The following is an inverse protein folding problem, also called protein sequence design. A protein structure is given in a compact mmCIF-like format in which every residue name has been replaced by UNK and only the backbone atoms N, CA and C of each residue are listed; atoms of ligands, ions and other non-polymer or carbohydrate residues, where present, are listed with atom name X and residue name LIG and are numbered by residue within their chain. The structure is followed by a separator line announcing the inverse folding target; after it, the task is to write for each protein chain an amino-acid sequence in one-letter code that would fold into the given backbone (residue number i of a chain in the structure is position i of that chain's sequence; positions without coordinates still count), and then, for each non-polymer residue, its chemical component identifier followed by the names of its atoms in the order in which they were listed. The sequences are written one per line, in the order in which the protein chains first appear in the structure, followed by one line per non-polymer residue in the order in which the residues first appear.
data_IF_725097218388
#
_entry.id   IF_725097218388
#
_cell.length_a   1.000
_cell.length_b   1.000
_cell.length_c   1.000
_cell.angle_alpha   90.00
_cell.angle_beta   90.00
_cell.angle_gamma   90.00
#
_symmetry.space_group_name_H-M   'P 1'
#
loop_
_entity.id
_entity.type
_entity.pdbx_description
1 polymer ?
#
# COMPACT_ATOMS: atom_id res chain seq x y z
N UNK A 1 -0.77 -33.88 -13.64
CA UNK A 1 -1.68 -32.55 -13.44
C UNK A 1 -1.00 -31.57 -13.08
N UNK A 2 -0.64 -30.84 -13.28
CA UNK A 2 -0.32 -29.30 -12.48
C UNK A 2 -0.89 -28.64 -11.36
N UNK A 3 -0.64 -29.04 -10.05
CA UNK A 3 -1.45 -28.44 -9.04
C UNK A 3 -1.39 -27.16 -8.78
N UNK A 4 -2.44 -26.55 -9.82
CA UNK A 4 -2.17 -24.84 -9.83
C UNK A 4 -2.86 -24.30 -9.03
N UNK A 5 -3.45 -24.82 -7.86
CA UNK A 5 -3.82 -23.77 -6.55
C UNK A 5 -2.73 -23.84 -5.63
N UNK A 6 -2.06 -22.97 -5.87
CA UNK A 6 -1.07 -22.14 -5.17
C UNK A 6 -1.53 -20.75 -4.68
N UNK A 7 -2.55 -21.10 -3.13
CA UNK A 7 -3.12 -19.98 -2.79
C UNK A 7 -2.00 -18.67 -2.65
N UNK A 8 -2.18 -17.98 -3.25
CA UNK A 8 -2.01 -16.54 -2.95
C UNK A 8 -2.42 -16.29 -1.96
N UNK A 9 -1.54 -16.23 -0.54
CA UNK A 9 -1.14 -15.85 0.48
C UNK A 9 -0.86 -14.72 0.55
N UNK A 10 -1.16 -13.62 -0.01
CA UNK A 10 0.00 -13.12 -0.35
C UNK A 10 -0.54 -11.25 0.62
N UNK A 11 0.01 -10.34 1.24
CA UNK A 11 -1.05 -8.88 1.58
C UNK A 11 -0.89 -8.48 0.34
N UNK A 12 -2.48 -7.57 0.67
CA UNK A 12 -2.64 -6.59 -0.34
C UNK A 12 -3.11 -5.16 0.13
N UNK A 13 -2.84 -4.68 -0.43
CA UNK A 13 -3.38 -2.82 -0.60
C UNK A 13 -4.87 -2.96 -1.43
N UNK A 14 -5.63 -2.63 -0.78
CA UNK A 14 -7.07 -2.77 -1.97
C UNK A 14 -7.30 -1.03 -1.99
N UNK A 15 -7.40 -0.76 -3.06
CA UNK A 15 -7.97 1.05 -3.42
C UNK A 15 -9.14 0.81 -4.55
N UNK A 16 -10.29 1.18 -4.33
CA UNK A 16 -11.61 1.35 -5.23
C UNK A 16 -11.42 -0.25 -5.77
N UNK A 17 -11.15 -1.21 -5.40
CA UNK A 17 -11.93 -2.72 -5.51
C UNK A 17 -10.60 -3.19 -6.44
N UNK A 18 -9.32 -2.79 -6.67
CA UNK A 18 -8.11 -2.83 -6.93
C UNK A 18 -7.66 -3.04 -6.05
N UNK A 19 -7.01 -4.93 -6.36
CA UNK A 19 -5.80 -5.33 -5.18
C UNK A 19 -4.55 -5.28 -5.80
N UNK A 20 -3.26 -4.85 -4.98
CA UNK A 20 -2.67 -4.12 -5.04
C UNK A 20 -1.55 -5.46 -4.76
N UNK A 21 -0.60 -6.61 -4.65
CA UNK A 21 0.14 -6.83 -3.94
C UNK A 21 1.26 -6.31 -3.42
N UNK A 22 1.70 -6.55 -1.68
CA UNK A 22 2.66 -6.36 -1.11
C UNK A 22 3.74 -7.36 -1.02
N UNK A 23 4.27 -7.02 -0.21
CA UNK A 23 5.55 -7.67 0.26
C UNK A 23 5.21 -8.69 1.66
N UNK A 24 5.37 -9.73 2.02
CA UNK A 24 4.47 -10.92 3.23
C UNK A 24 4.85 -10.06 4.29
N UNK A 25 5.90 -8.87 4.27
CA UNK A 25 5.93 -8.36 6.06
C UNK A 25 5.06 -6.96 6.44
N UNK A 26 4.47 -6.90 5.07
CA UNK A 26 3.94 -5.44 5.10
C UNK A 26 2.51 -5.70 6.01
N UNK A 27 2.63 -5.07 7.00
CA UNK A 27 1.32 -4.77 8.22
C UNK A 27 0.01 -3.73 8.10
N UNK A 28 1.21 -2.70 7.56
CA UNK A 28 0.35 -1.18 7.61
C UNK A 28 0.48 -0.78 6.18
N UNK A 29 -0.26 -0.15 5.75
CA UNK A 29 -0.38 1.00 4.73
C UNK A 29 -0.94 1.96 4.55
N UNK A 30 -0.61 3.25 4.26
CA UNK A 30 -0.69 4.39 4.12
C UNK A 30 -0.57 5.45 2.97
N UNK A 31 -1.26 6.78 3.17
CA UNK A 31 -1.03 7.31 1.85
C UNK A 31 -0.10 8.82 2.72
N UNK A 32 0.66 9.37 2.13
CA UNK A 32 1.07 10.82 2.27
C UNK A 32 0.01 12.33 1.69
N UNK A 33 0.47 12.91 2.66
CA UNK A 33 -0.51 14.08 1.42
C UNK A 33 -0.35 14.80 -0.01
N UNK A 34 0.91 14.12 -0.40
CA UNK A 34 1.54 14.41 -1.84
C UNK A 34 0.67 13.00 -2.49
N UNK A 35 0.08 12.25 -2.34
CA UNK A 35 -0.32 11.24 -2.44
C UNK A 35 -0.23 10.08 -2.91
N UNK A 36 1.09 9.42 -2.64
CA UNK A 36 2.11 8.32 -2.83
C UNK A 36 1.73 7.49 -1.87
N UNK A 37 1.58 5.70 -1.67
CA UNK A 37 1.17 5.01 -0.92
C UNK A 37 2.70 4.37 -0.65
N UNK A 38 2.43 4.15 0.39
CA UNK A 38 4.20 3.48 1.51
C UNK A 38 2.98 1.98 2.14
N UNK A 39 3.89 0.99 2.83
CA UNK A 39 3.91 0.61 3.35
C UNK A 39 4.88 0.15 4.60
N UNK A 40 4.65 -0.53 5.48
CA UNK A 40 5.16 -0.37 7.04
C UNK A 40 5.01 -1.74 7.46
N UNK A 41 6.01 -2.17 8.37
CA UNK A 41 5.87 -3.57 9.51
C UNK A 41 5.59 -3.00 10.82
N UNK A 42 5.35 -2.04 11.18
CA UNK A 42 4.76 -1.69 12.48
C UNK A 42 4.01 0.04 12.41
N UNK A 43 3.18 -0.31 13.10
CA UNK A 43 2.21 1.01 13.32
C UNK A 43 2.77 2.28 12.73
N UNK A 44 2.65 3.14 11.68
CA UNK A 44 2.98 4.37 11.82
C UNK A 44 2.77 5.07 12.67
N UNK A 45 3.97 6.69 13.08
CA UNK A 45 3.58 7.66 13.75
C UNK A 45 3.48 9.02 13.04
N UNK A 46 2.63 9.74 13.30
CA UNK A 46 2.96 10.88 12.97
C UNK A 46 3.90 11.73 13.04
N UNK A 47 4.84 12.69 11.82
CA UNK A 47 5.62 13.93 11.44
C UNK A 47 4.93 15.17 12.41
N UNK A 48 5.36 15.96 13.17
CA UNK A 48 5.02 16.85 13.14
C UNK A 48 5.77 17.92 12.62
N UNK A 49 5.42 19.42 12.44
CA UNK A 49 6.55 20.42 12.02
C UNK A 49 7.40 20.72 12.90
N UNK A 50 9.07 21.10 13.05
CA UNK A 50 9.86 20.98 14.00
C UNK A 50 9.64 22.76 14.53
N UNK A 51 8.45 23.47 13.66
CA UNK A 51 8.62 24.97 13.97
C UNK A 51 7.03 25.42 14.65
N UNK A 52 6.38 23.88 14.10
CA UNK A 52 4.67 24.49 14.55
C UNK A 52 4.07 22.77 15.04
N UNK A 53 4.64 22.77 16.46
CA UNK A 53 4.52 20.92 16.76
C UNK A 53 3.00 20.59 17.22
N UNK A 54 2.39 21.03 16.77
CA UNK A 54 0.78 20.72 16.62
C UNK A 54 0.71 20.60 15.21
N UNK A 55 1.25 20.96 14.59
CA UNK A 55 1.16 21.04 12.70
C UNK A 55 1.55 19.16 12.26
N UNK A 56 0.58 18.76 11.96
CA UNK A 56 1.23 17.05 11.15
C UNK A 56 1.57 17.29 10.05
N UNK A 57 2.77 17.18 9.41
CA UNK A 57 3.52 17.27 8.18
C UNK A 57 2.95 16.11 7.40
N UNK A 58 3.35 14.18 7.60
CA UNK A 58 3.39 13.32 7.44
C UNK A 58 3.39 11.95 8.31
N UNK A 59 3.67 11.19 7.93
CA UNK A 59 4.45 9.85 8.35
C UNK A 59 5.33 9.58 8.70
N UNK A 60 5.79 8.80 9.49
CA UNK A 60 6.99 8.59 10.62
C UNK A 60 8.43 8.34 9.12
N UNK A 61 9.44 8.85 8.75
CA UNK A 61 10.26 8.39 7.98
C UNK A 61 10.64 6.68 7.64
N UNK A 62 10.43 5.64 8.42
CA UNK A 62 10.99 4.24 8.17
C UNK A 62 9.66 3.75 7.54
N UNK A 63 9.87 4.05 6.05
CA UNK A 63 8.31 3.91 5.70
C UNK A 63 8.58 2.84 3.90
N UNK A 64 8.41 2.10 3.24
CA UNK A 64 8.47 1.11 1.83
C UNK A 64 7.47 1.92 1.03
N UNK A 65 7.45 2.63 -0.09
CA UNK A 65 6.83 3.23 -1.41
C UNK A 65 5.86 1.55 -1.57
N UNK A 66 5.00 1.80 -2.02
CA UNK A 66 4.23 0.58 -2.59
C UNK A 66 4.59 0.91 -4.27
N UNK A 67 5.06 -0.01 -4.87
CA UNK A 67 5.41 0.14 -6.49
C UNK A 67 4.74 -0.26 -7.31
N UNK A 68 3.87 0.10 -8.53
CA UNK A 68 3.38 -0.68 -9.52
C UNK A 68 4.37 -0.61 -10.68
N UNK A 69 3.52 -1.41 -11.41
CA UNK A 69 4.54 -1.71 -12.45
C UNK A 69 3.75 -0.40 -13.95
N UNK A 70 4.79 0.12 -14.18
CA UNK A 70 4.34 1.12 -15.59
C UNK A 70 4.14 0.12 -16.81
N UNK A 71 3.03 0.56 -17.97
CA UNK A 71 3.22 0.21 -19.26
C UNK A 71 4.72 -0.37 -19.54
N UNK A 72 5.66 0.40 -19.29
CA UNK A 72 7.05 0.13 -19.67
C UNK A 72 7.96 -0.90 -19.13
N UNK A 73 7.31 -1.39 -18.25
CA UNK A 73 7.85 -2.30 -16.97
C UNK A 73 8.74 -1.66 -16.22
N UNK A 74 8.61 -0.56 -16.43
CA UNK A 74 9.12 0.50 -14.90
C UNK A 74 8.51 0.29 -13.87
N UNK A 75 9.15 0.11 -12.61
CA UNK A 75 8.58 0.28 -10.78
C UNK A 75 8.60 1.63 -10.97
N UNK A 76 7.40 2.09 -11.06
CA UNK A 76 6.66 3.27 -10.48
C UNK A 76 6.26 3.77 -8.90
N UNK A 77 5.88 4.66 -8.18
CA UNK A 77 5.25 5.08 -6.45
C UNK A 77 4.23 5.25 -7.31
N UNK A 78 3.35 3.95 -6.05
CA UNK A 78 1.65 4.20 -6.34
C UNK A 78 1.36 5.61 -5.88
N UNK A 79 0.99 6.61 -6.68
CA UNK A 79 0.51 7.70 -6.81
C UNK A 79 -1.24 7.61 -6.98
N UNK A 80 -2.32 8.21 -5.71
CA UNK A 80 -3.66 8.48 -6.69
C UNK A 80 -4.11 10.06 -6.03
N UNK A 81 -5.26 10.18 -5.96
CA UNK A 81 -5.87 11.12 -5.36
C UNK A 81 -6.34 10.75 -3.69
N UNK A 82 -5.91 11.70 -3.18
CA UNK A 82 -6.51 11.85 -1.21
C UNK A 82 -8.02 11.72 -1.44
N UNK A 83 -8.40 10.93 -1.93
CA UNK A 83 -10.09 10.85 -1.34
C UNK A 83 -10.76 10.62 0.29
N UNK A 84 -9.51 10.27 0.76
CA UNK A 84 -9.79 10.38 2.76
C UNK A 84 -10.24 12.60 2.93
N UNK A 85 -10.96 12.44 3.89
CA UNK A 85 -10.82 13.44 4.37
C UNK A 85 -9.34 14.55 5.19
N UNK A 86 -8.91 13.32 5.45
CA UNK A 86 -7.65 13.85 6.25
C UNK A 86 -6.39 12.30 5.38
N UNK A 87 -5.06 12.68 4.96
CA UNK A 87 -4.48 11.70 4.92
C UNK A 87 -3.66 10.36 6.23
N UNK A 88 -4.45 11.19 7.40
CA UNK A 88 -4.41 9.81 8.73
C UNK A 88 -5.17 9.26 8.77
N UNK A 89 -6.42 9.36 8.02
CA UNK A 89 -7.36 8.58 7.67
C UNK A 89 -7.40 7.41 6.52
N UNK A 90 -5.83 7.34 5.94
CA UNK A 90 -5.80 6.48 5.26
C UNK A 90 -4.88 5.49 5.64
N UNK A 91 -4.61 5.51 7.06
CA UNK A 91 -3.81 4.44 7.38
C UNK A 91 -5.14 3.07 8.14
N UNK A 92 -4.54 2.08 7.12
CA UNK A 92 -5.21 0.72 6.96
C UNK A 92 -4.28 -0.47 7.56
N UNK A 93 -4.57 -1.53 8.26
CA UNK A 93 -4.47 -2.73 8.16
C UNK A 93 -4.24 -3.23 7.09
N UNK A 94 -2.58 -4.23 6.46
CA UNK A 94 -3.30 -4.40 5.19
C UNK A 94 -3.85 -5.92 5.55
N UNK A 95 -5.09 -6.43 4.26
CA UNK A 95 -5.13 -7.73 4.41
C UNK A 95 -4.51 -8.41 3.92
N UNK A 96 -5.12 -9.86 3.37
CA UNK A 96 -4.39 -10.94 3.83
C UNK A 96 -5.20 -11.67 2.36
N UNK A 97 -4.89 -12.00 1.23
CA UNK A 97 -5.61 -12.46 -0.09
C UNK A 97 -6.17 -13.41 -0.08
N UNK A 98 -6.22 -14.31 1.19
CA UNK A 98 -6.63 -15.88 1.66
C UNK A 98 -8.43 -15.11 2.04
N UNK A 99 -8.23 -14.41 2.38
CA UNK A 99 -9.73 -13.72 2.73
C UNK A 99 -10.56 -13.10 2.00
N UNK A 100 -9.78 -13.07 -0.12
CA UNK A 100 -10.44 -12.40 -0.80
C UNK A 100 -10.32 -13.35 -2.46
N UNK A 101 -11.39 -13.41 -3.06
CA UNK A 101 -11.75 -13.80 -4.50
C UNK A 101 -10.85 -13.68 -5.77
N UNK A 102 -10.44 -14.40 -5.87
CA UNK A 102 -9.31 -14.39 -6.84
C UNK A 102 -9.34 -13.79 -8.03
N UNK A 103 -10.59 -13.06 -8.51
CA UNK A 103 -10.46 -11.83 -10.03
C UNK A 103 -10.25 -10.73 -9.80
N UNK A 104 -9.78 -10.27 -9.05
CA UNK A 104 -9.63 -8.68 -8.65
C UNK A 104 -7.88 -8.01 -8.57
N UNK A 105 -6.85 -8.62 -8.98
CA UNK A 105 -5.45 -8.32 -8.65
C UNK A 105 -5.22 -7.67 -9.82
N UNK A 106 -4.73 -6.42 -9.66
CA UNK A 106 -3.58 -6.12 -10.43
C UNK A 106 -2.44 -6.87 -10.74
N UNK A 107 -2.31 -8.26 -11.13
CA UNK A 107 -1.11 -8.84 -11.45
C UNK A 107 -0.07 -7.97 -12.52
N UNK A 108 0.60 -7.71 -11.97
CA UNK A 108 1.92 -7.71 -12.07
C UNK A 108 2.59 -8.93 -13.24
N UNK A 109 2.58 -9.54 -14.76
CA UNK A 109 3.13 -10.61 -15.13
C UNK A 109 4.47 -10.85 -14.58
N UNK A 110 4.94 -11.80 -13.86
CA UNK A 110 5.89 -12.61 -13.74
C UNK A 110 6.62 -13.31 -15.04
N UNK A 111 7.36 -12.90 -15.35
CA UNK A 111 8.30 -13.77 -16.41
C UNK A 111 9.13 -14.51 -15.50
#
# INVERSE_FOLDING_TARGET
MVDTTKKNKGNVLCIDGIHIPLPDDAKFVMQEPNGVWYWTTRRPRFIFDEYEKTKEIGWMHKKNPVFVESEYKHQKPLITELTAPSWMETLQRVVTAELMPAQRFLVGSAS
#
